data_IF_122939302055
#
_entry.id   IF_122939302055
#
_cell.length_a   1.000
_cell.length_b   1.000
_cell.length_c   1.000
_cell.angle_alpha   90.00
_cell.angle_beta   90.00
_cell.angle_gamma   90.00
#
_symmetry.space_group_name_H-M   'P 1'
#
loop_
_entity.id
_entity.type
_entity.pdbx_description
1 polymer ?
#
# COMPACT_ATOMS: atom_id res chain seq x y z
N UNK A 1 -24.23 3.51 -16.64
CA UNK A 1 -22.81 3.54 -16.72
C UNK A 1 -21.92 2.80 -16.17
N UNK A 2 -21.72 1.48 -17.00
CA UNK A 2 -21.12 0.59 -16.46
C UNK A 2 -19.50 0.41 -16.46
N UNK A 3 -19.03 1.26 -14.65
CA UNK A 3 -18.02 1.06 -14.29
C UNK A 3 -17.34 -0.27 -14.28
N UNK A 4 -16.56 -1.12 -15.18
CA UNK A 4 -16.35 -2.22 -15.47
C UNK A 4 -15.83 -2.99 -14.19
N UNK A 5 -16.53 -3.99 -13.10
CA UNK A 5 -16.56 -4.31 -12.13
C UNK A 5 -15.07 -4.86 -13.00
N UNK A 6 -13.61 -5.66 -12.21
CA UNK A 6 -13.64 -6.25 -12.61
C UNK A 6 -13.64 -7.63 -12.10
N UNK A 7 -13.12 -8.72 -13.01
CA UNK A 7 -14.16 -9.89 -12.48
C UNK A 7 -13.29 -10.53 -10.69
N UNK A 8 -14.60 -11.22 -10.42
CA UNK A 8 -14.37 -11.75 -8.48
C UNK A 8 -12.89 -12.10 -8.87
N UNK A 9 -12.42 -12.87 -9.40
CA UNK A 9 -11.56 -13.61 -8.96
C UNK A 9 -10.33 -12.84 -9.63
N UNK A 10 -9.79 -12.13 -9.32
CA UNK A 10 -8.66 -11.20 -9.29
C UNK A 10 -7.99 -11.40 -8.47
N UNK A 11 -6.59 -12.32 -8.76
CA UNK A 11 -5.16 -12.09 -8.08
C UNK A 11 -4.57 -10.91 -7.88
N UNK A 12 -4.37 -10.44 -7.19
CA UNK A 12 -3.66 -8.80 -6.87
C UNK A 12 -2.19 -8.62 -6.72
N UNK A 13 -1.78 -8.12 -6.33
CA UNK A 13 -0.17 -7.63 -6.13
C UNK A 13 -0.02 -6.91 -4.72
N UNK A 14 0.62 -7.51 -3.44
CA UNK A 14 1.27 -5.85 -2.49
C UNK A 14 2.58 -5.67 -2.80
N UNK A 15 3.32 -4.83 -3.16
CA UNK A 15 4.51 -4.91 -2.83
C UNK A 15 4.96 -3.69 -1.34
N UNK A 16 6.30 -3.65 -1.10
CA UNK A 16 6.25 -3.21 -0.24
C UNK A 16 8.07 -2.33 -0.03
N UNK A 17 8.29 -1.39 0.27
CA UNK A 17 9.62 -0.93 -0.47
C UNK A 17 9.98 -0.49 0.88
N UNK A 18 11.29 -0.69 1.41
CA UNK A 18 11.82 -0.47 2.72
C UNK A 18 12.65 1.08 2.10
N UNK A 19 12.42 2.04 2.07
CA UNK A 19 13.39 3.12 1.92
C UNK A 19 14.22 4.14 3.05
N UNK A 20 15.25 4.09 3.05
CA UNK A 20 16.28 5.21 4.06
C UNK A 20 17.10 5.70 2.62
N UNK A 21 16.84 6.72 2.27
CA UNK A 21 18.00 7.74 1.30
C UNK A 21 17.89 7.06 0.19
N UNK A 22 17.91 5.16 0.60
CA UNK A 22 17.81 4.55 -0.53
C UNK A 22 17.14 3.46 -0.64
N UNK A 23 16.48 3.11 -1.66
CA UNK A 23 16.11 1.38 -1.80
C UNK A 23 16.54 0.42 -0.95
N UNK A 24 16.45 -0.66 0.29
CA UNK A 24 17.26 -1.05 1.64
C UNK A 24 16.54 -2.65 0.95
N UNK A 25 15.63 -2.53 1.04
CA UNK A 25 14.62 -4.34 0.59
C UNK A 25 13.14 -3.86 0.22
N UNK A 26 12.90 -4.79 -0.96
CA UNK A 26 11.83 -5.22 -1.24
C UNK A 26 11.32 -6.52 -1.08
N UNK A 27 10.25 -6.54 -0.84
CA UNK A 27 9.17 -7.42 -0.88
C UNK A 27 7.80 -7.10 -1.83
N UNK A 28 7.57 -8.62 -2.22
CA UNK A 28 6.77 -8.59 -3.21
C UNK A 28 5.55 -10.20 -2.68
N UNK A 29 4.37 -9.75 -2.84
CA UNK A 29 3.73 -11.24 -2.87
C UNK A 29 2.33 -11.15 -3.70
N UNK A 30 1.70 -11.74 -4.33
CA UNK A 30 0.20 -12.06 -5.19
C UNK A 30 -0.37 -12.28 -3.99
N UNK A 31 -1.60 -11.43 -3.57
CA UNK A 31 -2.66 -11.59 -2.72
C UNK A 31 -4.27 -11.99 -3.24
N UNK A 32 -4.81 -12.63 -2.35
CA UNK A 32 -6.01 -12.77 -3.20
C UNK A 32 -7.48 -12.17 -3.28
N UNK A 33 -7.03 -10.56 -2.60
CA UNK A 33 -7.72 -9.86 -2.62
C UNK A 33 -6.83 -8.44 -1.73
N UNK A 34 -7.53 -7.53 -2.11
CA UNK A 34 -6.97 -6.09 -1.42
C UNK A 34 -7.67 -6.02 -0.34
N UNK A 35 -8.80 -6.82 0.33
CA UNK A 35 -8.91 -6.53 1.74
C UNK A 35 -8.16 -6.50 2.87
N UNK A 36 -8.81 -5.77 3.98
CA UNK A 36 -7.69 -5.28 4.90
C UNK A 36 -7.04 -6.40 5.76
N UNK A 37 -8.20 -7.39 6.03
CA UNK A 37 -7.66 -9.10 6.25
C UNK A 37 -6.83 -9.42 6.08
N UNK A 38 -6.87 -9.59 4.61
CA UNK A 38 -5.84 -9.98 3.69
C UNK A 38 -4.01 -9.08 3.88
N UNK A 39 -4.13 -7.69 3.89
CA UNK A 39 -3.07 -6.72 3.74
C UNK A 39 -2.74 -6.58 4.91
N UNK A 40 -3.28 -6.60 5.93
CA UNK A 40 -2.60 -5.73 7.78
C UNK A 40 -1.79 -7.30 7.97
N UNK A 41 -2.50 -8.62 8.10
CA UNK A 41 -1.65 -9.41 8.34
C UNK A 41 -0.10 -9.78 7.90
N UNK A 42 0.02 -9.16 6.44
CA UNK A 42 1.43 -9.03 5.67
C UNK A 42 2.15 -8.00 5.97
N UNK A 43 1.90 -6.55 5.95
CA UNK A 43 2.72 -5.60 6.16
C UNK A 43 2.78 -5.82 8.11
N UNK A 44 2.52 -6.66 8.78
CA UNK A 44 2.61 -6.65 10.19
C UNK A 44 3.75 -7.61 10.49
N UNK A 45 3.99 -8.35 9.62
CA UNK A 45 4.80 -9.63 9.34
C UNK A 45 6.64 -8.82 8.46
N UNK A 46 5.97 -8.31 8.11
CA UNK A 46 7.27 -7.39 6.69
C UNK A 46 7.59 -6.15 7.14
N UNK A 47 6.93 -5.76 7.96
CA UNK A 47 7.49 -4.24 8.32
C UNK A 47 7.44 -3.85 9.94
N UNK A 48 8.74 -3.81 10.80
CA UNK A 48 8.75 -3.50 12.09
C UNK A 48 7.78 -2.17 12.62
N UNK A 49 7.49 -2.81 13.80
CA UNK A 49 6.53 -2.02 14.43
C UNK A 49 7.51 -0.27 14.58
N UNK A 50 6.48 0.47 14.57
CA UNK A 50 6.52 2.02 14.84
C UNK A 50 7.21 2.50 13.20
N UNK A 51 7.47 1.73 12.63
CA UNK A 51 7.60 2.68 11.05
C UNK A 51 6.34 3.44 10.61
N UNK A 52 7.10 4.41 9.74
CA UNK A 52 6.36 5.23 9.30
C UNK A 52 5.49 4.47 7.25
N UNK A 53 4.64 4.32 7.43
CA UNK A 53 4.10 3.72 5.98
C UNK A 53 3.35 4.87 5.40
N UNK A 54 3.94 5.18 4.17
CA UNK A 54 3.13 5.63 2.84
C UNK A 54 2.19 4.77 2.53
N UNK A 55 0.51 4.95 2.08
CA UNK A 55 0.25 3.96 1.30
C UNK A 55 -0.76 4.78 -0.05
N UNK A 56 -1.16 4.27 -0.72
CA UNK A 56 -2.32 5.57 -1.46
C UNK A 56 -3.54 5.20 -0.53
N UNK A 57 -4.65 5.68 -1.52
CA UNK A 57 -5.93 6.45 -0.46
C UNK A 57 -6.74 5.05 -0.86
N UNK A 58 -6.30 3.40 -0.77
CA UNK A 58 -7.02 2.75 -0.80
C UNK A 58 -7.56 2.80 0.85
N UNK A 59 -8.95 2.12 1.41
CA UNK A 59 -9.73 2.19 2.42
C UNK A 59 -8.98 0.99 3.33
N UNK A 60 -8.30 -0.17 2.67
CA UNK A 60 -7.68 -1.41 3.56
C UNK A 60 -6.81 -1.16 4.54
N UNK A 61 -5.80 0.64 4.21
CA UNK A 61 -5.06 1.02 4.74
C UNK A 61 -5.57 1.43 6.00
N UNK A 62 -6.50 2.50 6.05
CA UNK A 62 -7.29 3.05 7.24
C UNK A 62 -6.64 2.88 8.45
N UNK A 63 -6.39 1.19 8.73
CA UNK A 63 -6.44 0.90 10.41
C UNK A 63 -5.40 1.01 10.51
N UNK A 64 -4.20 1.19 9.76
CA UNK A 64 -2.80 1.03 10.10
C UNK A 64 -2.05 1.61 11.59
N UNK A 65 -2.59 2.74 11.79
CA UNK A 65 -2.25 3.30 12.98
C UNK A 65 -2.73 2.31 13.95
N UNK A 66 -4.06 1.53 14.21
CA UNK A 66 -4.08 0.51 15.20
C UNK A 66 -3.07 -0.25 15.30
N UNK A 67 -2.17 -0.60 14.51
CA UNK A 67 -0.83 -2.09 14.63
C UNK A 67 0.10 -1.49 14.59
N UNK A 68 0.55 0.01 15.65
CA UNK A 68 1.34 0.75 15.83
C UNK A 68 2.50 1.10 14.66
N UNK A 69 1.61 1.62 13.58
CA UNK A 69 2.32 2.00 12.65
C UNK A 69 1.92 3.88 12.67
N UNK A 70 2.80 5.27 11.88
CA UNK A 70 2.96 6.33 11.58
C UNK A 70 2.20 5.81 10.35
N UNK A 71 1.21 6.26 9.61
CA UNK A 71 0.80 5.60 8.37
C UNK A 71 0.27 7.39 7.93
N UNK A 72 0.78 7.80 6.94
CA UNK A 72 0.34 8.82 5.52
C UNK A 72 -0.28 8.60 4.48
N UNK A 73 -0.97 9.05 4.07
CA UNK A 73 -1.26 8.99 2.49
C UNK A 73 -0.78 9.29 1.41
N UNK A 74 0.15 8.86 0.23
CA UNK A 74 0.26 9.64 -0.94
C UNK A 74 -1.19 9.84 -1.60
N UNK A 75 -1.50 11.32 -2.32
CA UNK A 75 -2.24 11.19 -2.81
C UNK A 75 -2.26 11.15 -4.19
N UNK A 76 -3.07 10.59 -5.21
CA UNK A 76 -2.68 10.51 -6.73
C UNK A 76 -2.95 11.72 -7.34
N UNK A 77 -3.97 12.89 -6.59
CA UNK A 77 -4.64 13.93 -7.67
C UNK A 77 -3.30 15.44 -8.07
N UNK A 78 -2.61 15.22 -7.24
CA UNK A 78 -1.53 15.93 -7.83
C UNK A 78 -0.05 15.34 -9.17
N UNK A 79 0.04 16.68 -9.42
CA UNK A 79 0.97 15.75 -10.11
C UNK A 79 2.56 16.29 -9.48
N UNK A 80 3.20 14.93 -9.04
CA UNK A 80 3.96 15.08 -7.86
C UNK A 80 5.33 15.42 -9.11
N UNK A 81 5.40 15.10 -10.22
CA UNK A 81 6.48 15.83 -10.60
C UNK A 81 6.44 17.19 -12.11
N UNK A 82 6.99 17.93 -11.67
CA UNK A 82 6.83 19.59 -12.29
C UNK A 82 7.45 18.70 -13.60
N UNK A 83 6.60 18.62 -14.65
CA UNK A 83 7.23 18.49 -16.13
C UNK A 83 7.82 19.88 -16.61
N UNK A 84 9.25 19.41 -16.46
CA UNK A 84 10.11 20.61 -16.75
C UNK A 84 10.28 20.90 -18.19
N UNK A 85 9.66 21.55 -18.88
CA UNK A 85 9.10 22.07 -20.41
C UNK A 85 10.17 22.03 -21.12
#
# INVERSE_FOLDING_TARGET
SHRGRSPENRTDSLCIVEYNGNIKRVFAQIIPNKKQNTLIPIICRQVANGSIIWTDEHKSYQNLRLFNYIHDIVRHKYEIINKIQ
#
